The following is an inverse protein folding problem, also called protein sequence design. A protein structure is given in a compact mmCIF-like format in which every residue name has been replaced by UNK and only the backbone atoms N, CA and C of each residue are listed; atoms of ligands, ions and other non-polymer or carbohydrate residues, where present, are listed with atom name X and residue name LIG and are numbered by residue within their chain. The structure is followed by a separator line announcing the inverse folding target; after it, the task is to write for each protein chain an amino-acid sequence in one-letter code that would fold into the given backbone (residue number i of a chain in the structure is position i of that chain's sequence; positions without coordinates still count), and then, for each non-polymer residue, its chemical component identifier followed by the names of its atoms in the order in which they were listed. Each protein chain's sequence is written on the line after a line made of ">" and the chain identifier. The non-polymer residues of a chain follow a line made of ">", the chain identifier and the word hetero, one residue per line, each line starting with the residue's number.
data_IF_210455644659
#
_entry.id   IF_210455644659
#
_cell.length_a   1.000
_cell.length_b   1.000
_cell.length_c   1.000
_cell.angle_alpha   90.00
_cell.angle_beta   90.00
_cell.angle_gamma   90.00
#
_symmetry.space_group_name_H-M   'P 1'
#
loop_
_entity.id
_entity.type
_entity.pdbx_description
1 polymer ?
#
# COMPACT_ATOMS: atom_id res chain seq x y z
N UNK A 1 5.65 11.85 10.36
CA UNK A 1 5.19 11.23 9.30
C UNK A 1 4.93 9.98 9.37
N UNK A 2 3.53 9.85 8.97
CA UNK A 2 2.49 8.56 8.80
C UNK A 2 2.61 8.23 7.35
N UNK A 3 3.11 7.01 7.27
CA UNK A 3 3.36 6.22 6.23
C UNK A 3 1.95 5.52 6.29
N UNK A 4 1.35 5.95 4.74
CA UNK A 4 -0.04 5.10 4.50
C UNK A 4 0.43 3.96 3.40
N UNK A 5 0.51 2.78 4.25
CA UNK A 5 0.17 1.71 3.38
C UNK A 5 -1.11 1.29 2.76
N UNK A 6 -1.14 1.05 1.79
CA UNK A 6 -2.52 0.50 0.75
C UNK A 6 -2.60 -1.38 2.13
N UNK A 7 -3.52 -1.78 2.45
CA UNK A 7 -3.80 -2.89 3.34
C UNK A 7 -3.39 -3.99 2.30
N UNK A 8 -2.27 -4.60 3.19
CA UNK A 8 -1.56 -5.79 2.44
C UNK A 8 -2.49 -6.84 1.86
N UNK A 9 -3.79 -7.06 1.90
CA UNK A 9 -4.33 -7.94 1.41
C UNK A 9 -4.17 -9.28 2.25
N UNK A 10 -3.53 -9.32 3.48
CA UNK A 10 -3.34 -10.40 3.71
C UNK A 10 -3.88 -10.71 5.12
N UNK A 11 -4.13 -12.23 5.45
CA UNK A 11 -5.14 -12.76 6.57
C UNK A 11 -3.72 -12.12 7.53
N UNK A 12 -4.12 -11.59 8.88
CA UNK A 12 -3.00 -11.60 10.13
C UNK A 12 -3.32 -12.13 11.21
N UNK A 13 -2.36 -13.45 11.75
CA UNK A 13 -2.49 -14.08 12.76
C UNK A 13 -2.33 -13.22 13.98
N UNK A 14 -3.12 -13.59 14.67
CA UNK A 14 -3.17 -12.89 16.19
C UNK A 14 -2.67 -13.55 17.23
N UNK A 15 -2.61 -14.87 16.88
CA UNK A 15 -2.62 -16.15 18.15
C UNK A 15 -1.25 -16.09 18.43
N UNK A 16 -0.46 -14.97 18.17
CA UNK A 16 1.07 -14.80 18.53
C UNK A 16 1.34 -13.60 19.26
N UNK A 17 0.49 -12.86 19.66
CA UNK A 17 0.54 -10.93 20.20
C UNK A 17 0.02 -11.58 21.44
N UNK A 18 -0.15 -12.43 22.16
CA UNK A 18 -0.25 -12.70 23.77
C UNK A 18 0.78 -12.56 24.98
N UNK A 19 1.66 -11.88 24.75
CA UNK A 19 3.01 -11.93 25.48
C UNK A 19 2.88 -10.54 25.91
N UNK A 20 4.18 -10.35 26.47
CA UNK A 20 4.33 -8.52 27.18
C UNK A 20 5.82 -8.62 26.24
N UNK A 21 6.23 -8.86 25.02
CA UNK A 21 6.92 -8.76 24.04
C UNK A 21 6.46 -7.33 23.12
N UNK A 22 7.67 -6.81 22.16
CA UNK A 22 6.88 -5.71 21.42
C UNK A 22 6.48 -7.05 20.20
N UNK A 23 4.59 -5.93 19.38
CA UNK A 23 3.94 -6.94 19.16
C UNK A 23 4.54 -7.25 17.20
N UNK A 24 3.93 -8.27 17.00
CA UNK A 24 4.83 -9.35 15.76
C UNK A 24 3.55 -9.16 14.75
N UNK A 25 3.70 -9.28 13.56
CA UNK A 25 3.15 -9.37 12.22
C UNK A 25 3.46 -10.71 11.94
N UNK A 26 2.81 -11.75 11.64
CA UNK A 26 3.20 -12.70 10.66
C UNK A 26 2.47 -12.45 9.46
N UNK A 27 2.42 -12.34 8.65
CA UNK A 27 1.68 -12.79 7.09
C UNK A 27 1.98 -14.15 6.34
N UNK A 28 1.16 -14.83 6.35
CA UNK A 28 1.54 -16.13 5.31
C UNK A 28 0.88 -15.47 4.20
N UNK A 29 1.31 -16.32 3.55
CA UNK A 29 0.66 -16.60 1.56
C UNK A 29 1.30 -15.15 0.72
N UNK A 30 1.11 -14.99 -0.01
CA UNK A 30 1.08 -13.90 -1.08
C UNK A 30 0.63 -12.29 -0.89
N UNK A 31 1.58 -11.42 -0.55
CA UNK A 31 0.72 -10.22 -0.36
C UNK A 31 0.09 -9.38 -1.64
N UNK A 32 -1.38 -9.83 -1.80
CA UNK A 32 -1.80 -9.05 -2.92
C UNK A 32 -2.56 -7.82 -2.49
N UNK A 33 -2.08 -6.64 -3.48
CA UNK A 33 -2.46 -5.55 -3.37
C UNK A 33 -4.17 -5.83 -3.73
N UNK A 34 -5.13 -6.18 -3.34
CA UNK A 34 -6.30 -5.62 -3.53
C UNK A 34 -7.07 -4.12 -3.75
N UNK A 35 -6.40 -3.56 -4.89
CA UNK A 35 -7.14 -2.27 -5.28
C UNK A 35 -8.37 -3.04 -5.68
N UNK A 36 -9.69 -2.02 -5.37
CA UNK A 36 -10.61 -2.16 -6.10
C UNK A 36 -10.71 -1.57 -7.19
N UNK A 37 -11.77 -1.63 -7.83
CA UNK A 37 -12.29 -1.00 -9.32
C UNK A 37 -11.61 0.52 -8.72
N UNK A 38 -10.92 1.40 -10.11
CA UNK A 38 -11.11 2.89 -10.12
C UNK A 38 -11.97 3.45 -10.01
N UNK A 39 -13.45 3.14 -11.10
CA UNK A 39 -14.12 3.97 -10.82
C UNK A 39 -15.06 3.36 -9.76
N UNK A 40 -15.96 3.69 -9.13
CA UNK A 40 -16.97 3.44 -7.99
C UNK A 40 -17.82 2.91 -8.57
N UNK A 41 -19.00 1.99 -8.26
CA UNK A 41 -20.27 1.59 -8.58
C UNK A 41 -21.47 2.80 -8.30
N UNK A 42 -22.09 2.48 -9.55
CA UNK A 42 -23.18 3.02 -9.42
C UNK A 42 -23.72 3.44 -7.99
N UNK A 43 -23.55 4.88 -7.45
CA UNK A 43 -23.99 4.89 -5.72
C UNK A 43 -23.09 5.21 -4.72
N UNK A 44 -22.10 5.20 -5.29
CA UNK A 44 -20.90 4.60 -4.28
C UNK A 44 -20.22 5.94 -4.20
N UNK A 45 -19.73 6.46 -3.39
CA UNK A 45 -18.95 7.77 -3.58
C UNK A 45 -17.46 6.85 -4.13
N UNK A 46 -16.77 7.78 -4.55
CA UNK A 46 -15.33 7.87 -4.74
C UNK A 46 -14.72 7.76 -3.74
N UNK A 47 -13.59 6.79 -4.19
CA UNK A 47 -12.37 6.50 -2.89
C UNK A 47 -11.22 6.99 -3.81
N UNK A 48 -10.10 7.55 -2.47
CA UNK A 48 -8.68 8.20 -3.35
C UNK A 48 -7.87 7.35 -3.22
N UNK A 49 -6.87 6.23 -3.93
CA UNK A 49 -5.38 6.03 -3.71
C UNK A 49 -4.40 6.85 -4.02
N UNK A 50 -3.29 7.26 -3.50
CA UNK A 50 -2.37 7.83 -3.70
C UNK A 50 -1.47 6.65 -3.74
N UNK A 51 -0.85 6.82 -5.02
CA UNK A 51 0.20 5.48 -5.69
C UNK A 51 1.36 6.85 -5.90
N UNK A 52 2.63 6.48 -5.08
CA UNK A 52 3.95 6.92 -5.37
C UNK A 52 4.45 5.67 -6.02
N UNK A 53 4.74 6.52 -7.33
CA UNK A 53 5.67 5.04 -8.16
C UNK A 53 6.77 6.03 -8.28
N UNK A 54 7.86 5.90 -7.98
CA UNK A 54 9.44 6.22 -8.53
C UNK A 54 10.05 6.01 -9.53
N UNK A 55 10.44 6.06 -10.77
CA UNK A 55 10.68 5.70 -12.06
C UNK A 55 12.41 6.42 -11.74
N UNK A 56 13.50 6.17 -11.57
CA UNK A 56 14.64 6.80 -11.24
C UNK A 56 14.87 6.94 -12.59
N UNK A 57 15.17 6.92 -14.18
CA UNK A 57 15.42 7.23 -15.38
C UNK A 57 14.33 7.97 -15.64
N UNK A 58 13.49 8.36 -14.98
CA UNK A 58 12.16 8.79 -16.03
C UNK A 58 12.47 9.98 -15.03
N UNK A 59 12.53 9.97 -13.60
CA UNK A 59 13.29 11.44 -12.86
C UNK A 59 14.55 11.93 -13.31
N UNK A 60 15.18 10.78 -13.81
CA UNK A 60 16.43 11.70 -14.35
C UNK A 60 16.42 12.37 -15.79
N UNK A 61 15.85 11.91 -16.16
CA UNK A 61 15.29 12.46 -17.70
C UNK A 61 14.80 13.82 -17.82
N UNK A 62 13.82 13.42 -16.63
CA UNK A 62 12.45 15.30 -16.35
C UNK A 62 13.94 16.35 -16.05
N UNK A 63 14.54 15.78 -14.91
CA UNK A 63 15.37 17.03 -14.78
C UNK A 63 16.94 17.46 -15.24
N UNK A 64 17.16 16.89 -16.45
CA UNK A 64 17.62 16.98 -17.67
C UNK A 64 16.97 17.58 -18.63
N UNK A 65 15.50 17.59 -18.68
CA UNK A 65 14.82 18.18 -19.88
C UNK A 65 14.59 19.76 -18.87
N UNK A 66 14.57 19.77 -18.01
CA UNK A 66 14.38 21.37 -16.73
C UNK A 66 15.44 22.14 -16.89
N UNK A 67 16.80 21.48 -16.84
CA UNK A 67 17.53 22.74 -17.27
C UNK A 67 18.54 23.39 -18.73
#
# INVERSE_FOLDING_TARGET
>A
MMFAFTSPGATVDNSYNIGKGPPNIRIQGQTCHRIGSLLPKAGDAPKFAQLYIYDTDNEIENRMQGL
#
